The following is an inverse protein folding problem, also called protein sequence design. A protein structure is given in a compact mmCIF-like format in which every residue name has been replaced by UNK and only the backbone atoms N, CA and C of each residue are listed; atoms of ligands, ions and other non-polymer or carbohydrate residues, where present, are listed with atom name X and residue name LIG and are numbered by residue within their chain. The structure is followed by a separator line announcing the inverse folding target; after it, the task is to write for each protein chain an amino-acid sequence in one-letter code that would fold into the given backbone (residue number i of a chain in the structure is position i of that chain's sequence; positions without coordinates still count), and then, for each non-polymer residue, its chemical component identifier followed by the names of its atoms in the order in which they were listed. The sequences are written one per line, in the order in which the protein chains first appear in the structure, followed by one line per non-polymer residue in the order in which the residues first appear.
data_IF_442980787679
#
_entry.id   IF_442980787679
#
_cell.length_a   1.000
_cell.length_b   1.000
_cell.length_c   1.000
_cell.angle_alpha   90.00
_cell.angle_beta   90.00
_cell.angle_gamma   90.00
#
_symmetry.space_group_name_H-M   'P 1'
#
loop_
_entity.id
_entity.type
_entity.pdbx_description
1 polymer ?
#
# COMPACT_ATOMS: atom_id res chain seq x y z
N UNK A 1 -1.67 -0.15 9.31
CA UNK A 1 -3.46 -0.61 9.23
C UNK A 1 -4.02 0.61 7.98
N UNK A 2 -5.13 0.07 7.80
CA UNK A 2 -5.76 0.64 6.20
C UNK A 2 -6.16 2.33 6.88
N UNK A 3 -5.85 2.78 8.08
CA UNK A 3 -5.92 4.13 8.12
C UNK A 3 -4.67 4.88 8.08
N UNK A 4 -3.65 3.73 8.53
CA UNK A 4 -2.00 4.32 8.33
C UNK A 4 -1.61 4.32 6.67
N UNK A 5 -2.41 3.75 5.95
CA UNK A 5 -2.23 3.53 4.48
C UNK A 5 -2.90 5.11 4.19
N UNK A 6 -4.04 5.58 4.19
CA UNK A 6 -4.84 6.93 3.62
C UNK A 6 -3.87 7.89 3.88
N UNK A 7 -2.94 7.75 5.49
CA UNK A 7 -2.41 9.10 6.10
C UNK A 7 -1.04 9.13 5.60
N UNK A 8 -0.67 7.86 4.75
CA UNK A 8 0.17 7.87 3.88
C UNK A 8 0.22 8.38 2.83
N UNK A 9 -1.10 8.39 2.13
CA UNK A 9 -0.92 8.99 1.10
C UNK A 9 -0.80 10.56 1.13
N UNK A 10 -1.28 11.17 2.12
CA UNK A 10 -0.80 12.30 2.75
C UNK A 10 0.34 12.83 2.66
N UNK A 11 1.03 12.13 3.45
CA UNK A 11 2.38 12.05 3.49
C UNK A 11 3.14 12.05 1.99
N UNK A 12 2.85 11.57 1.17
CA UNK A 12 3.52 11.27 0.23
C UNK A 12 2.86 12.52 -1.07
N UNK A 13 1.45 13.15 -0.87
CA UNK A 13 1.44 14.76 -0.91
C UNK A 13 2.08 15.90 -0.90
N UNK A 14 2.41 15.50 0.64
CA UNK A 14 2.77 17.00 1.22
C UNK A 14 4.06 17.77 0.61
N UNK A 15 4.79 16.68 -0.33
CA UNK A 15 6.15 16.96 -1.32
C UNK A 15 5.80 17.51 -2.58
N UNK A 16 4.77 17.29 -3.00
CA UNK A 16 3.92 17.49 -4.05
C UNK A 16 3.54 18.56 -4.75
N UNK A 17 4.08 19.30 -5.61
CA UNK A 17 3.11 20.09 -6.38
C UNK A 17 1.76 19.59 -6.77
N UNK A 18 0.81 20.87 -6.92
CA UNK A 18 -0.80 20.41 -7.17
C UNK A 18 -0.71 19.68 -8.74
N UNK A 19 -0.14 20.04 -9.95
CA UNK A 19 0.34 19.46 -10.86
C UNK A 19 0.90 18.28 -10.80
N UNK A 20 1.60 17.91 -9.92
CA UNK A 20 2.18 16.53 -9.97
C UNK A 20 1.08 15.95 -9.25
N UNK A 21 0.29 16.12 -7.99
CA UNK A 21 -0.75 15.39 -7.49
C UNK A 21 -2.20 15.47 -8.42
N UNK A 22 -2.03 16.10 -9.51
CA UNK A 22 -3.43 16.15 -10.60
C UNK A 22 -2.94 14.64 -11.93
N UNK A 23 -1.41 15.09 -11.75
CA UNK A 23 -1.02 14.01 -12.82
C UNK A 23 -0.75 12.50 -12.56
N UNK A 24 -0.67 12.52 -10.90
CA UNK A 24 -0.77 11.20 -10.01
C UNK A 24 -2.06 10.44 -10.11
N UNK A 25 -3.12 11.29 -9.86
CA UNK A 25 -4.16 10.97 -9.95
C UNK A 25 -5.15 10.97 -11.47
N UNK A 26 -4.76 11.43 -12.49
CA UNK A 26 -4.56 10.66 -14.31
C UNK A 26 -4.08 9.59 -14.05
N UNK A 27 -2.76 9.44 -13.69
CA UNK A 27 -1.79 8.50 -13.73
C UNK A 27 -2.42 6.82 -13.23
N UNK A 28 -2.72 7.16 -12.19
CA UNK A 28 -3.91 6.47 -11.44
C UNK A 28 -5.01 5.78 -12.01
N UNK A 29 -5.63 6.52 -12.92
CA UNK A 29 -6.81 5.77 -13.44
C UNK A 29 -6.43 5.29 -14.33
N UNK A 30 -5.70 5.63 -14.99
CA UNK A 30 -5.62 4.93 -16.89
C UNK A 30 -4.23 3.80 -16.73
N UNK A 31 -3.39 3.72 -15.34
CA UNK A 31 -2.00 2.75 -15.87
C UNK A 31 -2.13 2.44 -14.34
N UNK A 32 -2.38 0.44 -14.69
CA UNK A 32 -2.45 -0.31 -13.36
C UNK A 32 -0.69 -0.51 -13.06
N UNK A 33 -0.05 -0.40 -13.98
CA UNK A 33 1.42 -0.23 -13.18
C UNK A 33 1.73 0.78 -12.43
N UNK A 34 1.22 2.18 -12.40
CA UNK A 34 1.33 3.50 -11.81
C UNK A 34 0.42 2.91 -10.79
N UNK A 35 -0.65 2.57 -10.84
CA UNK A 35 -1.24 2.35 -9.67
C UNK A 35 -0.84 1.20 -8.24
N UNK A 36 -0.16 -0.14 -9.37
CA UNK A 36 0.65 -0.57 -8.43
C UNK A 36 1.96 0.37 -7.60
N UNK A 37 2.98 0.44 -8.58
CA UNK A 37 3.87 1.17 -8.23
C UNK A 37 3.79 1.94 -6.97
N UNK A 38 2.57 3.10 -7.04
CA UNK A 38 1.89 3.95 -6.12
C UNK A 38 1.60 3.78 -4.58
N UNK A 39 0.67 2.29 -4.85
CA UNK A 39 -0.20 1.43 -3.65
C UNK A 39 1.33 1.13 -2.50
N UNK A 40 2.23 0.49 -3.51
CA UNK A 40 3.74 -0.43 -2.77
C UNK A 40 4.46 0.52 -2.07
N UNK A 41 4.31 1.74 -2.95
CA UNK A 41 4.94 3.18 -2.03
C UNK A 41 4.41 3.47 -0.64
N UNK A 42 3.11 3.86 -0.85
CA UNK A 42 2.65 4.08 0.17
C UNK A 42 2.60 2.45 1.49
N UNK A 43 2.49 1.60 1.21
CA UNK A 43 2.21 0.47 1.96
C UNK A 43 3.96 0.47 2.76
N UNK A 44 4.80 0.73 1.94
CA UNK A 44 5.99 1.06 2.41
C UNK A 44 6.05 2.18 3.20
N UNK A 45 5.91 3.08 3.15
CA UNK A 45 5.71 4.31 3.89
C UNK A 45 4.81 4.35 5.15
N UNK A 46 3.70 3.59 5.12
CA UNK A 46 3.15 2.95 6.12
C UNK A 46 3.70 2.00 6.96
N UNK A 47 4.56 1.12 6.39
CA UNK A 47 5.36 0.21 7.25
C UNK A 47 6.72 1.60 8.01
N UNK A 48 7.45 2.02 7.41
CA UNK A 48 8.50 2.89 7.62
C UNK A 48 7.57 3.90 9.45
N UNK A 49 6.14 4.21 9.26
CA UNK A 49 5.75 4.93 10.60
C UNK A 49 5.35 3.66 11.53
N UNK A 50 5.84 2.61 11.75
CA UNK A 50 5.10 1.69 12.60
C UNK A 50 3.87 1.31 12.42
N UNK A 51 3.36 1.60 11.19
CA UNK A 51 1.87 0.82 11.25
C UNK A 51 2.05 -0.58 10.09
N UNK A 52 2.74 -0.86 9.95
CA UNK A 52 2.88 -2.37 8.92
C UNK A 52 2.12 -3.12 9.96
N UNK A 53 2.56 -3.92 11.19
CA UNK A 53 1.68 -4.61 11.25
C UNK A 53 -0.31 -4.87 11.28
N UNK A 54 -0.63 -3.35 11.67
CA UNK A 54 -1.87 -3.66 11.27
C UNK A 54 -2.30 -3.60 9.80
N UNK A 55 -1.43 -3.20 8.51
CA UNK A 55 -1.77 -3.32 7.08
C UNK A 55 -1.74 -4.28 7.35
N UNK A 56 -1.06 -5.39 7.52
CA UNK A 56 -0.96 -7.08 7.37
C UNK A 56 -1.87 -7.54 7.52
N UNK A 57 -2.65 -7.64 9.07
CA UNK A 57 -3.44 -7.96 9.41
C UNK A 57 -4.96 -7.57 8.37
N UNK A 58 -4.82 -6.37 7.97
CA UNK A 58 -5.80 -6.12 6.94
C UNK A 58 -6.02 -6.87 5.87
N UNK A 59 -4.98 -6.39 5.14
CA UNK A 59 -4.64 -7.70 4.38
C UNK A 59 -5.05 -9.28 4.44
N UNK A 60 -4.36 -9.79 5.45
CA UNK A 60 -4.67 -11.17 5.61
C UNK A 60 -5.91 -11.60 5.80
N UNK A 61 -6.89 -10.11 6.25
CA UNK A 61 -8.18 -10.78 6.44
C UNK A 61 -9.04 -10.44 5.12
N UNK A 62 -8.32 -9.53 4.39
CA UNK A 62 -9.01 -8.93 2.77
C UNK A 62 -8.98 -10.90 1.69
N UNK A 63 -7.77 -11.13 2.27
CA UNK A 63 -7.12 -12.31 1.82
C UNK A 63 -8.13 -13.53 2.14
N UNK A 64 -7.94 -13.83 3.53
CA UNK A 64 -8.62 -14.93 3.90
C UNK A 64 -10.08 -15.28 4.40
N UNK A 65 -10.32 -14.64 4.71
CA UNK A 65 -11.69 -13.87 5.45
C UNK A 65 -13.04 -13.59 4.94
N UNK A 66 -12.46 -12.41 4.48
CA UNK A 66 -13.78 -11.41 3.25
C UNK A 66 -14.71 -11.74 2.00
N UNK A 67 -15.58 -12.31 2.87
CA UNK A 67 -16.66 -12.03 1.52
C UNK A 67 -16.91 -10.82 0.48
N UNK A 68 -16.00 -11.00 -0.24
CA UNK A 68 -15.73 -10.38 -1.58
C UNK A 68 -15.77 -11.16 -2.66
N UNK A 69 -16.56 -10.03 -3.78
CA UNK A 69 -16.34 -10.55 -5.34
C UNK A 69 -15.15 -11.06 -5.75
N UNK A 70 -15.59 -11.95 -6.78
CA UNK A 70 -14.21 -12.89 -7.29
C UNK A 70 -13.44 -11.04 -8.37
N UNK A 71 -14.42 -10.60 -8.84
CA UNK A 71 -13.61 -9.60 -9.71
C UNK A 71 -12.97 -8.33 -8.76
N UNK A 72 -13.41 -8.24 -7.27
CA UNK A 72 -12.72 -7.32 -6.53
C UNK A 72 -11.50 -8.01 -6.24
N UNK A 73 -11.37 -9.39 -5.61
CA UNK A 73 -10.45 -9.95 -5.21
C UNK A 73 -8.91 -9.93 -6.20
N UNK A 74 -9.64 -10.55 -7.90
CA UNK A 74 -8.37 -10.55 -8.86
C UNK A 74 -7.56 -9.05 -8.84
N UNK A 75 -8.83 -7.90 -8.77
CA UNK A 75 -8.30 -6.66 -8.67
C UNK A 75 -7.45 -6.09 -7.28
N UNK A 76 -7.32 -6.65 -6.60
CA UNK A 76 -6.64 -6.47 -5.23
C UNK A 76 -5.59 -7.15 -5.81
N UNK A 77 -5.39 -8.27 -5.91
CA UNK A 77 -4.11 -9.46 -5.81
C UNK A 77 -3.31 -8.55 -7.40
N UNK A 78 -4.12 -8.01 -8.27
CA UNK A 78 -3.10 -7.54 -9.33
C UNK A 78 -2.61 -6.21 -8.75
N UNK A 79 -3.13 -5.23 -7.56
CA UNK A 79 -2.51 -4.10 -7.74
C UNK A 79 -2.11 -3.79 -6.21
N UNK A 80 -2.21 -4.62 -5.28
CA UNK A 80 -1.97 -4.49 -4.12
C UNK A 80 -1.16 -5.69 -3.47
N UNK A 81 0.05 -4.98 -2.49
CA UNK A 81 0.99 -6.36 -1.74
C UNK A 81 -0.20 -7.17 -1.29
N UNK A 82 0.39 -8.63 -1.68
CA UNK A 82 0.07 -10.12 -0.56
C UNK A 82 0.47 -9.74 0.67
N UNK A 83 -0.39 -10.29 1.67
CA UNK A 83 -0.07 -10.07 3.10
C UNK A 83 1.60 -10.41 3.46
N UNK A 84 1.75 -11.82 2.42
CA UNK A 84 3.03 -12.57 2.24
C UNK A 84 4.38 -11.08 1.95
N UNK A 85 4.30 -10.73 1.00
CA UNK A 85 4.62 -9.34 0.88
C UNK A 85 4.99 -8.27 1.67
N UNK A 86 3.94 -7.81 2.74
CA UNK A 86 3.88 -6.56 3.52
C UNK A 86 4.84 -7.27 4.86
N UNK A 87 4.95 -8.69 5.65
CA UNK A 87 5.08 -9.36 6.52
C UNK A 87 7.12 -9.32 5.79
N UNK A 88 7.24 -10.11 4.51
CA UNK A 88 8.46 -9.64 4.17
C UNK A 88 9.44 -7.96 4.47
N UNK A 89 8.74 -7.18 3.80
CA UNK A 89 9.28 -5.97 3.92
C UNK A 89 9.43 -5.28 5.23
N UNK A 90 8.27 -5.56 6.31
CA UNK A 90 8.48 -5.81 7.64
C UNK A 90 9.72 -6.15 8.55
N UNK A 91 9.93 -7.29 8.13
CA UNK A 91 11.39 -8.15 8.68
C UNK A 91 12.23 -6.86 8.33
N UNK A 92 12.24 -6.96 6.72
CA UNK A 92 13.31 -6.28 6.24
C UNK A 92 13.58 -4.47 6.58
N UNK A 93 12.76 -4.51 6.99
CA UNK A 93 13.08 -2.96 8.09
C UNK A 93 13.29 -3.01 9.40
N UNK A 94 12.90 -3.89 10.05
CA UNK A 94 13.22 -4.06 10.98
C UNK A 94 14.52 -4.69 11.00
N UNK A 95 15.69 -5.47 10.33
CA UNK A 95 16.54 -5.33 10.28
C UNK A 95 17.71 -4.65 10.01
N UNK A 96 17.00 -3.98 9.18
CA UNK A 96 17.89 -2.70 8.93
C UNK A 96 17.95 -1.52 9.84
N UNK A 97 17.21 -1.42 11.09
CA UNK A 97 16.95 -0.23 12.03
C UNK A 97 17.76 -0.97 13.38
N UNK A 98 17.88 -2.23 12.87
CA UNK A 98 18.61 -3.21 14.15
C UNK A 98 20.41 -3.07 14.07
N UNK A 99 21.06 -2.46 12.69
CA UNK A 99 22.36 -2.39 12.11
C UNK A 99 22.56 -0.91 12.34
#
# INVERSE_FOLDING_TARGET
GVIGHELAHLVDYNNKSFIRIVGNGVAYVISDSFKQTLEYKIDGITINQGLGHGLYNFRLFVEEEAETTKEYRKFKEKIYMASSEIVQMIKDFDRAESR
#
